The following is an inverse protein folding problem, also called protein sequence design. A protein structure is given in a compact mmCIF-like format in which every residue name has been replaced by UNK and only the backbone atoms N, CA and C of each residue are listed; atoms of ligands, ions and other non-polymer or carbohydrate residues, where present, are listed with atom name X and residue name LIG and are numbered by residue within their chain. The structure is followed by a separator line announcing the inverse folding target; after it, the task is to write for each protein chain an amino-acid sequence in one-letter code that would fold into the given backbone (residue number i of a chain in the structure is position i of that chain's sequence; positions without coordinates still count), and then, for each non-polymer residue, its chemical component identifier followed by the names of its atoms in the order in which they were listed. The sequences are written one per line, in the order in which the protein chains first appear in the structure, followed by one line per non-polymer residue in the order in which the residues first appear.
data_IF_434922279704
#
_entry.id   IF_434922279704
#
_cell.length_a   1.000
_cell.length_b   1.000
_cell.length_c   1.000
_cell.angle_alpha   90.00
_cell.angle_beta   90.00
_cell.angle_gamma   90.00
#
_symmetry.space_group_name_H-M   'P 1'
#
loop_
_entity.id
_entity.type
_entity.pdbx_description
1 polymer ?
#
# COMPACT_ATOMS: atom_id res chain seq x y z
N UNK A 1 15.92 -0.37 10.97
CA UNK A 1 14.74 0.12 10.84
C UNK A 1 14.99 1.33 9.51
N UNK A 2 16.32 1.94 9.90
CA UNK A 2 16.79 2.77 9.23
C UNK A 2 17.34 2.58 7.99
N UNK A 3 17.83 1.35 7.23
CA UNK A 3 18.00 0.78 6.40
C UNK A 3 17.23 0.59 5.44
N UNK A 4 16.10 0.17 6.31
CA UNK A 4 14.93 -0.24 5.29
C UNK A 4 14.12 0.83 4.76
N UNK A 5 13.88 2.17 5.52
CA UNK A 5 13.31 3.77 4.95
C UNK A 5 14.09 3.82 4.32
N UNK A 6 15.23 3.85 4.38
CA UNK A 6 16.16 4.34 3.25
C UNK A 6 15.81 3.93 2.17
N UNK A 7 15.99 2.56 1.96
CA UNK A 7 15.55 1.90 0.54
C UNK A 7 14.18 1.94 0.34
N UNK A 8 13.07 2.14 0.79
CA UNK A 8 11.86 2.47 0.35
C UNK A 8 12.00 4.42 0.21
N UNK A 9 12.41 4.75 0.46
CA UNK A 9 12.26 6.37 0.12
C UNK A 9 12.80 6.27 -1.29
N UNK A 10 13.74 5.86 -1.25
CA UNK A 10 14.89 5.70 -2.62
C UNK A 10 13.81 4.96 -3.64
N UNK A 11 12.92 4.69 -3.55
CA UNK A 11 11.97 3.29 -4.18
C UNK A 11 11.00 4.82 -4.76
N UNK A 12 10.28 5.73 -3.78
CA UNK A 12 9.56 7.21 -3.88
C UNK A 12 10.01 7.62 -4.75
N UNK A 13 11.55 8.18 -4.05
CA UNK A 13 11.89 9.51 -5.53
C UNK A 13 12.09 8.83 -6.71
N UNK A 14 12.49 7.78 -6.93
CA UNK A 14 13.04 7.35 -8.23
C UNK A 14 11.35 7.36 -8.94
N UNK A 15 10.61 6.75 -8.61
CA UNK A 15 9.16 6.86 -9.01
C UNK A 15 8.56 9.20 -8.89
N UNK A 16 9.93 9.23 -8.51
CA UNK A 16 9.09 10.91 -8.50
C UNK A 16 8.15 11.13 -7.31
N UNK A 17 7.93 10.34 -6.49
CA UNK A 17 6.97 10.87 -5.49
C UNK A 17 7.98 11.65 -4.08
N UNK A 18 6.94 11.61 -3.30
CA UNK A 18 7.59 13.05 -2.48
C UNK A 18 6.92 12.26 -0.98
N UNK A 19 8.01 11.87 -0.31
CA UNK A 19 7.50 11.60 1.78
C UNK A 19 7.07 13.02 2.48
N UNK A 20 5.89 12.22 2.48
CA UNK A 20 4.98 13.23 3.73
C UNK A 20 5.48 13.53 5.03
N UNK A 21 5.39 12.09 5.59
CA UNK A 21 5.62 11.78 6.93
C UNK A 21 6.15 10.48 7.01
N UNK A 22 6.55 9.69 8.11
CA UNK A 22 6.80 8.98 8.87
C UNK A 22 5.58 8.76 9.69
N UNK A 23 5.51 7.78 10.04
CA UNK A 23 4.33 7.47 11.27
C UNK A 23 4.96 6.15 12.06
N UNK A 24 5.25 6.47 12.49
CA UNK A 24 6.45 4.99 13.50
C UNK A 24 6.98 4.19 12.15
N UNK A 25 6.90 2.77 11.91
CA UNK A 25 7.53 2.24 10.85
C UNK A 25 6.85 2.32 9.46
N UNK A 26 5.62 2.90 9.37
CA UNK A 26 5.16 3.19 8.15
C UNK A 26 5.68 4.90 7.42
N UNK A 27 5.28 4.93 6.26
CA UNK A 27 5.59 5.88 4.89
C UNK A 27 4.58 6.28 4.27
N UNK A 28 3.98 7.88 4.59
CA UNK A 28 3.26 8.11 3.93
C UNK A 28 4.18 8.88 2.89
N UNK A 29 3.66 8.90 1.66
CA UNK A 29 4.10 9.35 0.27
C UNK A 29 3.01 9.56 -0.76
N UNK A 30 3.06 10.92 -1.18
CA UNK A 30 2.46 11.22 -2.40
C UNK A 30 2.96 11.24 -3.65
N UNK A 31 2.05 11.79 -4.63
CA UNK A 31 2.78 11.61 -5.94
C UNK A 31 1.41 12.93 -6.80
N UNK A 32 1.84 13.69 -7.78
CA UNK A 32 0.94 14.94 -7.87
C UNK A 32 1.08 16.11 -7.58
N UNK A 33 1.83 15.89 -6.49
CA UNK A 33 1.97 17.88 -5.73
C UNK A 33 3.47 17.77 -5.19
N UNK A 34 4.04 18.85 -5.39
CA UNK A 34 3.34 19.87 -5.49
C UNK A 34 2.85 20.38 -6.98
N UNK A 35 3.05 19.78 -8.04
CA UNK A 35 3.15 19.77 -9.82
C UNK A 35 3.28 18.35 -9.99
N UNK A 36 1.86 18.03 -10.35
CA UNK A 36 1.43 16.64 -11.28
C UNK A 36 2.22 16.47 -12.82
N UNK A 37 2.45 15.70 -12.99
CA UNK A 37 3.01 14.93 -14.52
C UNK A 37 2.19 14.17 -15.20
N UNK A 38 1.12 14.18 -14.45
CA UNK A 38 -0.40 13.41 -15.66
C UNK A 38 0.02 11.95 -15.69
N UNK A 39 0.61 11.04 -14.97
CA UNK A 39 1.20 9.72 -15.04
C UNK A 39 1.60 9.08 -13.44
N UNK A 40 1.03 10.28 -12.24
CA UNK A 40 1.41 10.13 -10.70
C UNK A 40 0.30 9.11 -10.80
N UNK A 41 -0.74 8.13 -10.68
CA UNK A 41 -1.24 6.89 -10.02
C UNK A 41 -0.14 6.19 -11.02
N UNK A 42 -0.15 6.18 -12.24
CA UNK A 42 0.88 4.73 -12.37
C UNK A 42 2.20 4.81 -11.93
N UNK A 43 2.74 6.37 -11.24
CA UNK A 43 4.29 6.53 -10.65
C UNK A 43 3.73 5.94 -9.12
N UNK A 44 2.73 6.50 -8.27
CA UNK A 44 2.73 5.95 -7.43
C UNK A 44 2.68 3.79 -7.34
N UNK A 45 2.15 3.51 -8.20
CA UNK A 45 2.00 1.76 -8.05
C UNK A 45 3.34 1.03 -8.29
N UNK A 46 3.81 2.04 -9.51
CA UNK A 46 5.25 1.57 -9.90
C UNK A 46 6.40 2.06 -8.83
N UNK A 47 5.75 2.60 -7.83
CA UNK A 47 6.94 3.27 -6.83
C UNK A 47 6.81 1.89 -5.84
N UNK A 48 5.65 1.51 -5.45
CA UNK A 48 4.80 0.26 -4.65
C UNK A 48 5.96 -0.85 -4.98
N UNK A 49 5.46 -1.37 -6.48
CA UNK A 49 6.13 -2.46 -6.92
C UNK A 49 7.65 -2.38 -6.91
N UNK A 50 8.62 -1.27 -7.02
CA UNK A 50 9.84 -1.17 -6.59
C UNK A 50 10.53 -1.19 -5.44
N UNK A 51 9.36 -1.01 -4.36
CA UNK A 51 9.58 -1.28 -2.92
C UNK A 51 9.70 -2.59 -2.75
N UNK A 52 8.53 -3.53 -3.32
CA UNK A 52 8.28 -5.16 -2.93
C UNK A 52 9.66 -5.78 -3.53
N UNK A 53 10.21 -5.35 -5.21
CA UNK A 53 11.37 -5.91 -5.70
C UNK A 53 12.31 -5.55 -4.42
N UNK A 54 13.10 -4.64 -3.82
CA UNK A 54 13.88 -3.77 -3.47
C UNK A 54 13.83 -4.56 -2.08
N UNK A 55 12.17 -4.76 -1.30
CA UNK A 55 12.69 -5.85 -0.40
C UNK A 55 12.48 -6.86 -0.46
N UNK A 56 12.51 -7.55 -1.05
CA UNK A 56 12.96 -8.99 -1.67
C UNK A 56 14.32 -9.46 -1.69
N UNK A 57 14.94 -8.32 -2.56
CA UNK A 57 16.47 -8.54 -2.35
C UNK A 57 16.88 -8.01 -1.13
N UNK A 58 16.59 -6.84 -0.24
CA UNK A 58 16.64 -6.53 1.47
C UNK A 58 16.55 -8.06 2.07
N UNK A 59 15.98 -8.75 1.92
CA UNK A 59 15.35 -10.29 2.60
C UNK A 59 16.23 -11.29 2.50
N UNK A 60 16.92 -11.26 1.51
CA UNK A 60 18.24 -12.15 1.02
C UNK A 60 18.93 -12.13 1.82
N UNK A 61 18.82 -13.56 2.52
CA UNK A 61 19.45 -13.98 3.57
C UNK A 61 19.34 -13.33 5.25
N UNK A 62 18.08 -12.92 5.29
CA UNK A 62 17.26 -12.83 6.37
C UNK A 62 16.40 -14.20 6.69
N UNK A 63 15.55 -14.06 7.73
CA UNK A 63 14.73 -15.48 8.23
C UNK A 63 15.83 -16.29 9.58
N UNK A 64 16.46 -15.66 9.96
CA UNK A 64 16.79 -16.11 11.85
C UNK A 64 16.42 -15.04 12.33
N UNK A 65 16.08 -15.47 13.60
CA UNK A 65 15.94 -14.36 14.87
C UNK A 65 16.47 -13.30 15.20
N UNK A 66 17.95 -13.08 14.59
CA UNK A 66 18.71 -11.44 14.29
C UNK A 66 18.48 -11.16 13.61
N UNK A 67 17.57 -11.48 12.10
CA UNK A 67 17.34 -11.07 10.89
C UNK A 67 16.44 -11.65 10.66
N UNK A 68 15.30 -11.11 10.99
CA UNK A 68 14.06 -11.68 10.34
C UNK A 68 13.42 -11.31 9.18
N UNK A 69 12.73 -11.61 8.20
CA UNK A 69 12.14 -11.38 6.96
C UNK A 69 11.51 -10.44 7.46
N UNK A 70 11.07 -9.20 6.45
CA UNK A 70 10.04 -8.16 7.10
C UNK A 70 9.57 -7.97 5.70
N UNK A 71 8.51 -8.14 5.86
CA UNK A 71 6.80 -7.36 4.99
C UNK A 71 6.53 -6.42 5.10
N UNK A 72 5.58 -5.75 4.44
CA UNK A 72 4.96 -5.03 4.26
C UNK A 72 3.76 -5.03 3.71
N UNK A 73 2.78 -3.82 4.12
CA UNK A 73 1.41 -3.58 3.37
C UNK A 73 1.80 -2.27 2.31
N UNK A 74 0.88 -1.94 1.64
CA UNK A 74 0.73 -0.70 1.37
C UNK A 74 -0.66 -0.82 0.48
N UNK A 75 -1.09 0.47 0.72
CA UNK A 75 -2.37 0.62 0.10
C UNK A 75 -2.47 2.31 -0.57
N UNK A 76 -2.93 2.19 -2.11
CA UNK A 76 -2.38 3.25 -2.71
C UNK A 76 -4.24 3.76 -2.90
N UNK A 77 -4.34 4.97 -3.18
CA UNK A 77 -5.45 5.67 -3.39
C UNK A 77 -5.09 6.85 -3.92
N UNK A 78 -6.22 7.38 -5.40
CA UNK A 78 -6.25 8.14 -5.98
C UNK A 78 -7.09 8.93 -6.20
N UNK A 79 -7.04 10.39 -5.94
CA UNK A 79 -8.28 11.41 -5.84
C UNK A 79 -8.03 13.02 -5.24
N UNK A 80 -9.42 13.25 -5.36
CA UNK A 80 -8.90 14.99 -4.67
C UNK A 80 -8.68 14.65 -3.40
N UNK A 81 -7.38 15.46 -2.67
CA UNK A 81 -7.17 16.02 -1.54
C UNK A 81 -6.94 17.21 -1.22
N UNK A 82 -6.37 17.69 0.34
CA UNK A 82 -6.14 19.12 0.28
C UNK A 82 -4.74 19.00 0.40
N UNK A 83 -3.98 19.44 0.20
CA UNK A 83 -2.15 20.28 0.52
C UNK A 83 -1.86 21.17 0.98
N UNK A 84 -1.09 21.60 1.79
CA UNK A 84 -0.86 23.12 2.63
C UNK A 84 -0.06 22.85 3.79
N UNK A 85 0.62 24.07 4.35
CA UNK A 85 1.13 24.06 5.60
C UNK A 85 -0.36 24.23 6.60
N UNK A 86 -0.21 23.27 7.59
CA UNK A 86 -1.39 22.67 8.65
C UNK A 86 -0.41 22.78 9.43
N UNK A 87 -0.79 23.24 11.02
CA UNK A 87 -0.24 23.73 12.40
C UNK A 87 -0.67 24.83 13.05
N UNK A 88 0.00 24.56 14.41
CA UNK A 88 -0.41 25.78 15.23
C UNK A 88 0.67 26.47 14.34
N UNK A 89 0.53 28.38 15.04
CA UNK A 89 1.40 28.84 14.22
C UNK A 89 3.09 29.29 15.14
N UNK A 90 3.69 28.21 15.84
CA UNK A 90 4.63 27.75 16.46
C UNK A 90 5.31 26.28 16.14
N UNK A 91 4.47 25.70 14.96
CA UNK A 91 4.87 24.86 14.08
C UNK A 91 3.71 24.36 13.36
N UNK A 92 4.42 24.78 11.95
CA UNK A 92 3.71 24.61 10.77
C UNK A 92 4.40 23.40 9.77
N UNK A 93 3.69 22.39 9.49
CA UNK A 93 4.20 21.02 8.48
C UNK A 93 3.56 21.26 7.28
N UNK A 94 3.94 20.78 6.08
CA UNK A 94 3.58 20.68 4.71
C UNK A 94 2.67 19.46 4.96
N UNK A 95 1.42 19.27 4.36
CA UNK A 95 1.02 18.23 4.49
C UNK A 95 -0.67 17.79 3.77
N UNK A 96 -0.70 16.46 3.38
CA UNK A 96 -1.86 15.86 2.99
C UNK A 96 -3.06 15.43 3.86
N UNK A 97 -4.36 15.89 3.28
CA UNK A 97 -5.44 15.30 4.05
C UNK A 97 -6.66 15.67 3.14
N UNK A 98 -7.89 14.55 3.59
CA UNK A 98 -8.87 14.34 3.20
C UNK A 98 -9.23 13.13 3.19
N UNK A 99 -10.47 12.61 2.48
CA UNK A 99 -10.82 11.36 2.46
C UNK A 99 -10.16 10.38 1.56
N UNK A 100 -9.59 10.99 0.58
CA UNK A 100 -8.77 10.02 -0.21
C UNK A 100 -7.64 9.69 0.55
N UNK A 101 -6.74 10.11 1.23
CA UNK A 101 -5.89 9.97 2.27
C UNK A 101 -6.21 8.93 2.96
N UNK A 102 -7.42 9.49 3.75
CA UNK A 102 -8.31 8.25 5.04
C UNK A 102 -8.23 6.65 3.90
N UNK A 103 -9.00 6.82 3.21
CA UNK A 103 -9.15 5.46 2.24
C UNK A 103 -7.71 5.10 1.98
N UNK A 104 -6.67 5.29 1.48
CA UNK A 104 -5.32 4.81 1.03
C UNK A 104 -4.96 3.98 2.22
N UNK A 105 -4.75 4.75 3.49
CA UNK A 105 -4.53 4.20 4.62
C UNK A 105 -5.68 3.11 5.35
N UNK A 106 -6.62 2.82 5.00
CA UNK A 106 -7.97 1.87 5.11
C UNK A 106 -7.45 0.78 4.35
N UNK A 107 -6.89 0.87 3.23
CA UNK A 107 -6.47 0.29 2.05
C UNK A 107 -5.39 -0.58 2.40
N UNK A 108 -4.52 -0.18 3.02
CA UNK A 108 -3.40 -0.45 3.56
C UNK A 108 -3.39 -1.44 4.61
N UNK A 109 -4.49 -1.32 5.87
CA UNK A 109 -4.54 -2.45 6.39
C UNK A 109 -5.34 -3.51 6.28
N UNK A 110 -5.68 -3.29 4.86
CA UNK A 110 -6.23 -4.70 4.60
C UNK A 110 -5.45 -5.74 4.15
N UNK A 111 -4.04 -5.42 3.82
CA UNK A 111 -3.12 -6.10 2.77
C UNK A 111 -2.92 -7.49 3.31
N UNK A 112 -2.92 -7.37 5.22
CA UNK A 112 -3.13 -8.18 6.16
C UNK A 112 -3.87 -9.55 6.02
N UNK A 113 -5.38 -9.36 6.33
CA UNK A 113 -6.07 -10.12 6.09
C UNK A 113 -6.07 -10.72 4.57
N UNK A 114 -5.89 -9.85 3.54
CA UNK A 114 -6.06 -10.53 2.43
C UNK A 114 -4.89 -10.64 2.16
N UNK A 115 -3.71 -11.13 2.35
CA UNK A 115 -2.88 -11.70 2.64
C UNK A 115 -1.82 -11.21 1.32
N UNK A 116 -1.63 -9.81 0.80
CA UNK A 116 -1.07 -9.21 -0.04
C UNK A 116 -0.12 -8.19 0.57
N UNK A 117 0.54 -7.43 -0.30
CA UNK A 117 1.41 -6.53 -0.22
C UNK A 117 1.12 -5.13 -1.07
N UNK A 118 0.56 -5.18 -1.74
CA UNK A 118 0.08 -3.69 -2.17
C UNK A 118 -1.83 -3.94 -2.95
N UNK A 119 -2.35 -3.00 -2.39
CA UNK A 119 -3.95 -3.26 -2.56
C UNK A 119 -4.41 -1.52 -3.36
N UNK A 120 -5.40 -1.39 -3.88
CA UNK A 120 -5.71 -0.05 -4.37
C UNK A 120 -7.46 -0.47 -4.59
N UNK A 121 -7.92 0.57 -4.78
CA UNK A 121 -9.42 1.12 -5.04
C UNK A 121 -9.67 1.04 -6.06
N UNK A 122 -10.99 1.03 -6.46
CA UNK A 122 -11.92 0.69 -7.10
C UNK A 122 -11.05 2.06 -8.79
N UNK A 123 -11.67 3.33 -7.70
CA UNK A 123 -11.16 4.81 -9.28
C UNK A 123 -9.41 4.85 -9.21
N UNK A 124 -9.01 4.27 -8.21
CA UNK A 124 -7.29 4.18 -8.37
C UNK A 124 -7.14 3.20 -9.74
N UNK A 125 -7.58 1.78 -9.45
CA UNK A 125 -7.75 0.74 -10.35
C UNK A 125 -7.99 1.19 -11.61
N UNK A 126 -9.77 2.11 -12.06
CA UNK A 126 -10.17 2.36 -13.48
C UNK A 126 -8.94 3.68 -14.04
N UNK A 127 -8.07 3.98 -12.91
CA UNK A 127 -7.26 4.82 -14.40
C UNK A 127 -5.66 4.20 -14.50
N UNK A 128 -6.15 2.92 -14.16
CA UNK A 128 -4.47 2.35 -14.62
C UNK A 128 -4.70 0.73 -15.19
N UNK A 129 -5.80 0.33 -15.69
CA UNK A 129 -6.55 -1.29 -15.36
C UNK A 129 -5.91 -1.75 -16.99
N UNK A 130 -5.21 -1.10 -17.81
CA UNK A 130 -4.82 -1.53 -18.87
C UNK A 130 -2.94 -1.66 -18.63
N UNK A 131 -2.20 -1.06 -17.74
CA UNK A 131 -0.92 -0.74 -17.29
C UNK A 131 -0.55 -1.35 -16.30
N UNK A 132 -1.42 -2.04 -15.42
CA UNK A 132 -1.14 -3.17 -14.51
C UNK A 132 -2.19 -4.22 -14.59
N UNK A 133 -1.12 -5.70 -13.98
CA UNK A 133 -2.44 -6.67 -13.60
C UNK A 133 -2.38 -6.89 -12.36
N UNK A 134 -4.10 -6.73 -11.98
CA UNK A 134 -4.44 -7.04 -10.50
C UNK A 134 -5.58 -8.50 -10.97
N UNK A 135 -5.88 -8.85 -9.11
CA UNK A 135 -6.37 -9.52 -8.72
C UNK A 135 -7.79 -8.62 -8.21
N UNK A 136 -9.16 -8.79 -8.20
CA UNK A 136 -10.08 -8.42 -7.66
C UNK A 136 -10.49 -9.16 -6.18
N UNK A 137 -10.40 -8.09 -4.68
CA UNK A 137 -10.55 -8.83 -4.21
C UNK A 137 -11.53 -8.94 -4.01
N UNK A 138 -12.06 -9.22 -2.09
CA UNK A 138 -13.56 -8.75 -0.98
C UNK A 138 -13.81 -7.31 -1.32
N UNK A 139 -15.11 -6.73 -1.82
CA UNK A 139 -15.10 -5.16 -1.44
C UNK A 139 -15.09 -5.29 -0.46
N UNK A 140 -15.09 -4.13 0.61
CA UNK A 140 -15.40 -3.77 1.98
C UNK A 140 -16.05 -2.79 2.34
N UNK A 141 -17.14 -2.49 3.25
CA UNK A 141 -17.79 -1.15 3.67
C UNK A 141 -17.18 -0.37 4.51
N UNK A 142 -17.06 0.64 3.87
CA UNK A 142 -16.24 2.32 4.60
C UNK A 142 -17.46 2.60 5.76
N UNK A 143 -17.41 3.08 7.16
CA UNK A 143 -18.15 3.50 8.34
C UNK A 143 -18.31 5.14 7.27
N UNK A 144 -19.51 5.37 7.23
CA UNK A 144 -19.97 6.40 6.45
C UNK A 144 -20.43 6.49 4.98
N UNK A 145 -20.07 4.87 4.38
CA UNK A 145 -20.23 5.56 2.68
C UNK A 145 -21.41 4.42 2.89
N UNK A 146 -22.19 4.81 1.83
CA UNK A 146 -23.20 4.12 1.47
C UNK A 146 -22.73 2.17 0.64
N UNK A 147 -22.46 2.89 -0.37
CA UNK A 147 -22.09 1.88 -1.13
C UNK A 147 -20.78 1.15 -0.80
N UNK A 148 -20.53 -0.45 -1.19
CA UNK A 148 -19.13 -0.89 -0.98
C UNK A 148 -18.04 -0.11 -2.31
N UNK A 149 -16.76 -0.50 -1.30
CA UNK A 149 -15.92 -0.14 -2.18
C UNK A 149 -15.08 -1.08 -2.80
N UNK A 150 -15.00 -1.21 -4.04
CA UNK A 150 -13.70 -2.59 -4.53
C UNK A 150 -12.73 -2.10 -4.28
N UNK A 151 -12.14 -3.24 -4.39
CA UNK A 151 -10.33 -3.61 -3.64
C UNK A 151 -9.86 -4.34 -4.42
N UNK A 152 -8.65 -4.15 -5.19
CA UNK A 152 -7.30 -4.93 -6.11
C UNK A 152 -5.89 -5.13 -5.91
N UNK A 153 -6.11 -5.98 -5.54
CA UNK A 153 -4.59 -6.79 -5.52
C UNK A 153 -4.04 -6.23 -6.85
N UNK A 154 -2.67 -5.52 -6.59
CA UNK A 154 -1.65 -5.33 -7.65
C UNK A 154 -0.65 -6.17 -7.88
N UNK A 155 -0.94 -6.88 -8.57
CA UNK A 155 0.30 -8.03 -8.97
C UNK A 155 1.83 -8.00 -9.86
N UNK A 156 1.77 -6.82 -10.52
CA UNK A 156 2.91 -6.14 -11.16
C UNK A 156 2.04 -5.04 -12.39
N UNK A 157 3.36 -4.92 -13.01
CA UNK A 157 2.90 -4.40 -14.67
C UNK A 157 2.36 -5.49 -15.57
N UNK A 158 1.17 -5.27 -16.27
CA UNK A 158 0.81 -6.23 -17.47
C UNK A 158 1.45 -6.46 -18.27
N UNK A 159 2.80 -5.49 -18.98
CA UNK A 159 3.98 -5.78 -19.86
C UNK A 159 5.52 -6.65 -19.66
N UNK A 160 5.10 -7.28 -18.24
CA UNK A 160 6.30 -7.61 -17.14
C UNK A 160 5.54 -9.21 -17.45
N UNK A 161 6.66 -9.97 -18.36
CA UNK A 161 6.42 -11.65 -18.78
C UNK A 161 6.66 -12.23 -17.10
N UNK A 162 7.47 -11.62 -16.41
CA UNK A 162 7.54 -12.46 -14.85
C UNK A 162 6.39 -12.02 -14.07
N UNK A 163 5.39 -11.14 -14.20
CA UNK A 163 4.45 -10.83 -13.73
C UNK A 163 3.62 -11.77 -13.09
N UNK A 164 3.24 -12.08 -11.77
CA UNK A 164 2.72 -13.13 -11.21
C UNK A 164 1.14 -13.31 -11.54
N UNK A 165 0.70 -14.74 -12.07
CA UNK A 165 -0.99 -14.43 -12.42
C UNK A 165 -1.91 -14.48 -11.34
N UNK A 166 -1.52 -14.87 -9.86
CA UNK A 166 -2.61 -14.97 -8.93
C UNK A 166 -1.78 -14.32 -7.92
N UNK A 167 -3.36 -14.33 -6.93
CA UNK A 167 -2.11 -13.85 -5.67
C UNK A 167 -1.85 -14.65 -4.73
N UNK A 168 -2.08 -15.78 -5.20
CA UNK A 168 -1.44 -16.94 -4.98
C UNK A 168 -0.17 -17.06 -5.21
N UNK A 169 0.07 -17.14 -6.25
CA UNK A 169 1.59 -16.88 -7.08
C UNK A 169 2.49 -16.11 -6.27
N UNK A 170 1.24 -14.47 -5.99
CA UNK A 170 1.98 -13.60 -5.84
C UNK A 170 2.44 -13.97 -3.94
N UNK A 171 1.93 -14.57 -3.51
CA UNK A 171 2.23 -15.15 -2.23
C UNK A 171 3.52 -16.13 -2.20
N UNK A 172 3.60 -16.62 -2.92
CA UNK A 172 4.46 -17.97 -2.60
C UNK A 172 5.82 -16.94 -3.07
N UNK A 173 5.52 -15.81 -3.89
CA UNK A 173 7.23 -15.24 -4.29
C UNK A 173 7.74 -14.08 -3.40
N UNK A 174 6.75 -13.55 -2.28
CA UNK A 174 7.27 -12.81 -1.34
C UNK A 174 7.14 -13.20 -0.05
N UNK A 175 6.84 -14.94 -0.12
CA UNK A 175 7.12 -14.99 0.95
C UNK A 175 5.56 -15.25 2.32
N UNK A 176 4.42 -14.25 1.89
CA UNK A 176 3.23 -14.20 2.24
C UNK A 176 2.99 -15.27 2.88
N UNK A 177 2.12 -15.45 4.53
CA UNK A 177 1.14 -16.40 4.73
C UNK A 177 0.05 -15.56 4.84
N UNK A 178 -1.49 -16.42 4.61
CA UNK A 178 -2.56 -16.09 4.55
C UNK A 178 -2.63 -15.65 6.40
N UNK A 179 -4.14 -15.06 7.28
CA UNK A 179 -4.29 -15.08 8.43
C UNK A 179 -5.11 -16.36 8.56
N UNK A 180 -5.63 -17.21 7.15
CA UNK A 180 -6.22 -18.55 7.59
C UNK A 180 -5.20 -19.91 7.89
N UNK A 181 -3.62 -19.65 7.85
CA UNK A 181 -2.62 -20.14 8.76
C UNK A 181 -1.82 -20.03 9.43
N UNK A 182 -2.12 -18.79 10.44
CA UNK A 182 -1.85 -17.51 11.35
C UNK A 182 -3.26 -18.25 12.58
N UNK A 183 -3.65 -18.53 12.59
CA UNK A 183 -5.07 -18.62 13.56
C UNK A 183 -4.34 -19.22 14.80
N UNK A 184 -2.98 -20.31 14.62
CA UNK A 184 -2.72 -20.50 15.91
C UNK A 184 -1.43 -19.76 16.54
N UNK A 185 -1.07 -18.28 16.07
CA UNK A 185 -0.62 -17.35 16.93
C UNK A 185 -1.06 -16.19 16.91
N UNK A 186 -1.41 -15.69 18.29
CA UNK A 186 -1.30 -13.94 18.40
C UNK A 186 -2.71 -13.67 18.48
N UNK A 187 -3.54 -13.57 19.59
CA UNK A 187 -4.73 -13.04 19.94
C UNK A 187 -3.74 -12.10 20.57
N UNK A 188 -3.81 -10.83 19.87
CA UNK A 188 -3.89 -9.42 20.64
C UNK A 188 -3.53 -8.02 19.67
N UNK A 189 -4.42 -6.78 20.14
CA UNK A 189 -4.63 -5.99 19.24
C UNK A 189 -6.21 -5.68 18.93
N UNK A 190 -7.38 -5.22 20.06
CA UNK A 190 -8.56 -4.98 19.22
C UNK A 190 -8.35 -3.36 18.61
N UNK A 191 -7.87 -3.02 17.69
CA UNK A 191 -8.13 -1.79 17.02
C UNK A 191 -9.52 -1.24 16.90
N UNK A 192 -10.15 -0.55 16.87
CA UNK A 192 -11.60 -0.39 16.78
C UNK A 192 -11.87 -0.18 14.94
N UNK A 193 -11.89 -1.47 14.12
CA UNK A 193 -12.02 -1.63 12.84
C UNK A 193 -13.34 -0.77 12.18
N UNK A 194 -12.68 0.60 11.47
CA UNK A 194 -13.66 1.27 10.98
C UNK A 194 -14.23 1.09 9.64
N UNK A 195 -13.93 -0.42 8.76
CA UNK A 195 -14.51 -1.12 7.94
C UNK A 195 -14.68 -2.16 8.26
N UNK A 196 -15.68 -3.21 7.06
CA UNK A 196 -15.97 -4.42 7.37
C UNK A 196 -16.09 -5.30 5.75
N UNK A 197 -15.16 -6.24 5.58
CA UNK A 197 -15.15 -6.88 4.78
C UNK A 197 -16.41 -8.23 4.54
N UNK A 198 -16.91 -7.69 3.07
CA UNK A 198 -18.12 -8.13 3.01
C UNK A 198 -18.13 -9.62 2.44
N UNK A 199 -18.37 -10.81 3.16
CA UNK A 199 -18.13 -12.19 2.91
C UNK A 199 -19.26 -12.27 1.79
N UNK A 200 -19.04 -12.87 0.20
CA UNK A 200 -19.53 -13.84 0.01
C UNK A 200 -20.26 -14.93 0.40
#
# INVERSE_FOLDING_TARGET
LNQYMTLMVDCIDRTGGVVDKFIGDAIMAVWGIPVSKGNDVENAINGAILMRQALQVFNRGRGSEKKPIIHFGCGINAGPLLAGQIGSENRMEYTVIGDTVNLASRVEALNKPFGTDILIAEETYERVRETFRVEKMQPIRVKGKEKPQQIYAVLGREDDPECPRSVAQLRTMIGLKTMEAEKETDESIEEEKKYEIIQS
#
